data_IF_794744069255
#
_entry.id   IF_794744069255
#
_cell.length_a   1.000
_cell.length_b   1.000
_cell.length_c   1.000
_cell.angle_alpha   90.00
_cell.angle_beta   90.00
_cell.angle_gamma   90.00
#
_symmetry.space_group_name_H-M   'P 1'
#
loop_
_entity.id
_entity.type
_entity.pdbx_description
1 polymer ?
#
# COMPACT_ATOMS: atom_id res chain seq x y z
N UNK A 1 -1.20 -8.53 5.26
CA UNK A 1 -2.16 -8.70 4.26
C UNK A 1 -1.49 -9.40 2.81
N UNK A 2 -2.03 -10.00 2.24
CA UNK A 2 -1.76 -11.15 0.68
C UNK A 2 -1.76 -10.00 -0.55
N UNK A 3 -1.21 -8.49 -0.49
CA UNK A 3 -1.17 -8.17 -2.04
C UNK A 3 -1.13 -8.97 -2.75
N UNK A 4 -0.05 -9.94 -2.85
CA UNK A 4 0.33 -10.54 -3.95
C UNK A 4 -0.11 -12.17 -4.28
N UNK A 5 -0.33 -12.69 -3.05
CA UNK A 5 -0.89 -13.74 -3.25
C UNK A 5 -2.64 -14.26 -3.17
N UNK A 6 -3.24 -13.22 -2.70
CA UNK A 6 -4.69 -13.29 -2.75
C UNK A 6 -5.29 -12.07 -3.12
N UNK A 7 -5.05 -11.72 -4.28
CA UNK A 7 -5.69 -10.98 -5.29
C UNK A 7 -7.18 -11.27 -5.80
N UNK A 8 -8.20 -10.27 -4.70
CA UNK A 8 -9.96 -10.97 -4.50
C UNK A 8 -10.20 -10.48 -5.71
N UNK A 9 -9.61 -9.60 -6.18
CA UNK A 9 -10.12 -9.05 -8.07
C UNK A 9 -9.25 -8.38 -8.85
N UNK A 10 -9.12 -8.38 -9.96
CA UNK A 10 -8.42 -8.10 -11.09
C UNK A 10 -9.20 -7.25 -12.19
N UNK A 11 -8.46 -5.90 -11.72
CA UNK A 11 -9.31 -4.85 -12.93
C UNK A 11 -7.81 -4.15 -13.26
N UNK A 12 -8.21 -3.76 -14.72
CA UNK A 12 -7.17 -2.71 -15.00
C UNK A 12 -7.28 -1.84 -15.04
N UNK A 13 -5.98 -0.92 -14.14
CA UNK A 13 -6.09 0.64 -13.80
C UNK A 13 -6.46 1.27 -14.91
N UNK A 14 -7.65 2.15 -14.61
CA UNK A 14 -7.81 3.55 -15.33
C UNK A 14 -7.05 4.12 -15.40
N UNK A 15 -6.32 4.70 -13.76
CA UNK A 15 -5.44 6.17 -13.73
C UNK A 15 -4.25 5.73 -14.48
N UNK A 16 -3.40 4.61 -14.04
CA UNK A 16 -1.90 4.10 -15.05
C UNK A 16 -2.36 2.91 -15.73
N UNK A 17 -2.06 3.33 -17.10
CA UNK A 17 -2.33 1.69 -18.15
C UNK A 17 -0.92 1.28 -17.98
N UNK A 18 -1.47 -0.24 -18.01
CA UNK A 18 -1.03 -1.41 -17.49
C UNK A 18 -0.68 -1.45 -16.21
N UNK A 19 -0.87 -1.03 -15.31
CA UNK A 19 -1.51 -1.58 -13.48
C UNK A 19 -2.17 -2.30 -13.54
N UNK A 20 -2.33 -2.77 -12.39
CA UNK A 20 -3.10 -3.51 -12.17
C UNK A 20 -3.72 -3.21 -11.13
N UNK A 21 -5.49 -2.95 -10.67
CA UNK A 21 -5.93 -2.42 -9.62
C UNK A 21 -6.64 -4.45 -8.66
N UNK A 22 -6.57 -3.51 -7.37
CA UNK A 22 -7.78 -4.42 -6.90
C UNK A 22 -8.31 -4.43 -5.91
N UNK A 23 -9.52 -3.89 -6.50
CA UNK A 23 -10.98 -2.88 -5.89
C UNK A 23 -11.29 -3.52 -4.64
N UNK A 24 -11.58 -5.12 -4.28
CA UNK A 24 -12.06 -5.74 -3.36
C UNK A 24 -10.76 -5.26 -1.89
N UNK A 25 -9.54 -6.12 -2.25
CA UNK A 25 -8.75 -5.62 -1.37
C UNK A 25 -8.57 -4.29 -0.55
N UNK A 26 -8.60 -3.30 -1.93
CA UNK A 26 -8.35 -1.93 -1.04
C UNK A 26 -9.52 -1.25 -0.57
N UNK A 27 -10.77 -1.70 -0.96
CA UNK A 27 -12.20 -1.59 -0.09
C UNK A 27 -12.00 -1.70 1.22
N UNK A 28 -11.43 -3.48 1.44
CA UNK A 28 -11.19 -4.00 2.84
C UNK A 28 -9.89 -3.27 3.71
N UNK A 29 -8.92 -2.47 2.97
CA UNK A 29 -7.65 -1.51 3.71
C UNK A 29 -8.57 -0.06 4.35
N UNK A 30 -9.36 0.61 3.34
CA UNK A 30 -10.18 1.79 3.63
C UNK A 30 -11.19 1.62 4.59
N UNK A 31 -11.67 0.17 4.92
CA UNK A 31 -13.02 0.28 5.86
C UNK A 31 -12.13 -0.56 7.41
N UNK A 32 -11.33 -1.25 7.35
CA UNK A 32 -9.98 -0.90 8.25
C UNK A 32 -9.44 0.28 8.83
N UNK A 33 -8.85 1.07 7.96
CA UNK A 33 -8.72 2.17 8.40
C UNK A 33 -9.32 3.11 9.30
N UNK A 34 -10.57 2.77 9.22
CA UNK A 34 -11.72 3.87 9.26
C UNK A 34 -11.89 3.05 10.48
N UNK A 35 -12.08 1.76 10.91
CA UNK A 35 -12.47 0.76 11.94
C UNK A 35 -11.57 1.52 12.92
N UNK A 36 -10.20 1.40 12.76
CA UNK A 36 -9.05 1.49 14.01
C UNK A 36 -8.44 2.77 14.10
N UNK A 37 -9.08 3.70 13.29
CA UNK A 37 -8.87 4.95 13.27
C UNK A 37 -9.88 5.96 14.30
N UNK A 38 -11.30 5.36 14.42
CA UNK A 38 -12.52 5.66 14.63
C UNK A 38 -11.97 6.86 15.71
N UNK A 39 -11.39 6.51 16.84
CA UNK A 39 -10.93 7.18 17.89
C UNK A 39 -10.75 8.67 17.36
N UNK A 40 -9.67 8.77 16.84
CA UNK A 40 -9.35 9.86 15.81
C UNK A 40 -10.04 10.59 14.44
N UNK A 41 -10.90 9.90 14.26
CA UNK A 41 -11.49 10.38 13.13
C UNK A 41 -12.25 11.84 12.67
N UNK A 42 -12.42 12.76 14.08
CA UNK A 42 -12.77 13.99 14.01
C UNK A 42 -11.57 14.81 13.28
N UNK A 43 -10.18 14.51 14.02
CA UNK A 43 -9.56 15.41 13.96
C UNK A 43 -9.27 14.87 12.54
N UNK A 44 -9.28 13.92 11.82
CA UNK A 44 -8.78 13.18 10.07
C UNK A 44 -9.76 13.97 9.26
N UNK A 45 -10.81 14.36 9.89
CA UNK A 45 -11.86 15.04 9.44
C UNK A 45 -11.64 16.32 8.74
N UNK A 46 -11.01 16.50 9.70
CA UNK A 46 -10.33 18.73 9.57
C UNK A 46 -9.01 18.37 9.00
N UNK A 47 -8.41 17.20 8.53
CA UNK A 47 -7.36 17.62 7.88
C UNK A 47 -7.89 17.68 6.52
N UNK A 48 -7.34 18.28 5.62
CA UNK A 48 -7.70 18.98 4.20
C UNK A 48 -6.56 18.79 2.93
N UNK A 49 -7.36 17.70 1.98
CA UNK A 49 -6.48 17.58 0.35
C UNK A 49 -5.82 18.79 -0.07
N UNK A 50 -4.24 18.58 -0.57
CA UNK A 50 -3.73 19.90 -0.45
C UNK A 50 -3.80 19.99 -2.34
N UNK A 51 -4.53 19.22 -2.92
CA UNK A 51 -5.01 18.81 -4.56
C UNK A 51 -5.72 18.14 -4.50
N UNK A 52 -6.31 18.56 -6.31
CA UNK A 52 -7.20 17.54 -7.00
C UNK A 52 -7.06 16.07 -6.80
N UNK A 53 -7.98 15.10 -6.50
CA UNK A 53 -7.84 13.72 -6.94
C UNK A 53 -8.80 13.57 -8.03
N UNK A 54 -8.47 13.68 -9.02
CA UNK A 54 -9.25 12.81 -10.45
C UNK A 54 -8.91 11.35 -10.92
N UNK A 55 -10.21 10.70 -10.77
CA UNK A 55 -9.85 8.97 -10.64
C UNK A 55 -10.55 8.81 -11.83
N UNK A 56 -11.53 9.44 -12.13
CA UNK A 56 -12.53 9.19 -13.28
C UNK A 56 -13.10 10.25 -14.11
N UNK A 57 -13.38 10.57 -15.06
CA UNK A 57 -14.06 12.13 -15.64
C UNK A 57 -14.80 12.25 -15.07
N UNK A 58 -16.11 11.93 -14.29
CA UNK A 58 -17.06 11.51 -13.21
C UNK A 58 -17.02 11.10 -11.78
N UNK A 59 -15.77 10.78 -11.18
CA UNK A 59 -15.17 10.71 -9.96
C UNK A 59 -13.80 11.64 -9.54
N UNK A 60 -14.16 12.60 -8.68
CA UNK A 60 -13.26 13.34 -8.38
C UNK A 60 -13.45 14.39 -7.02
N UNK A 61 -12.17 14.17 -5.99
CA UNK A 61 -11.95 14.64 -5.28
C UNK A 61 -11.24 16.31 -5.16
N UNK A 62 -12.04 17.14 -5.01
CA UNK A 62 -11.51 18.58 -5.15
C UNK A 62 -10.36 19.06 -4.17
N UNK A 63 -9.09 19.77 -4.02
CA UNK A 63 -8.60 20.13 -3.08
C UNK A 63 -9.50 20.91 -1.83
N UNK A 64 -8.67 21.08 -0.59
CA UNK A 64 -9.47 21.52 0.10
C UNK A 64 -10.87 20.62 1.07
N UNK A 65 -10.88 19.59 0.19
CA UNK A 65 -11.77 18.44 0.76
C UNK A 65 -10.75 17.77 1.68
N UNK A 66 -12.24 17.35 2.94
CA UNK A 66 -11.17 16.35 4.04
C UNK A 66 -10.96 15.07 3.69
N UNK A 67 -9.56 14.38 3.95
CA UNK A 67 -8.92 13.37 3.43
C UNK A 67 -9.64 12.34 3.88
N UNK A 68 -10.80 12.37 5.04
CA UNK A 68 -11.72 11.07 4.79
C UNK A 68 -12.83 10.68 3.85
N UNK A 69 -13.02 11.94 2.98
CA UNK A 69 -13.38 12.19 1.83
C UNK A 69 -12.87 10.56 0.84
N UNK A 70 -10.93 10.33 0.71
CA UNK A 70 -10.83 9.53 0.13
C UNK A 70 -11.21 7.86 0.67
N UNK A 71 -11.60 8.05 1.57
CA UNK A 71 -11.92 6.87 2.63
C UNK A 71 -13.49 6.58 2.47
N UNK A 72 -14.30 7.63 2.51
CA UNK A 72 -15.74 7.03 2.08
C UNK A 72 -16.09 7.04 0.82
N UNK A 73 -15.30 7.53 -0.32
CA UNK A 73 -15.87 7.43 -1.25
C UNK A 73 -14.95 6.18 -1.52
N UNK A 74 -13.79 5.92 -1.27
CA UNK A 74 -13.45 4.60 -2.01
C UNK A 74 -14.02 3.36 -1.63
N UNK A 75 -14.65 3.33 -0.59
CA UNK A 75 -15.61 2.20 0.28
C UNK A 75 -16.67 1.87 -0.63
N UNK A 76 -16.99 3.07 -1.20
CA UNK A 76 -18.86 3.38 -2.01
C UNK A 76 -18.37 3.14 -3.45
N UNK A 77 -17.63 3.56 -4.15
CA UNK A 77 -17.63 3.13 -5.24
C UNK A 77 -16.81 2.06 -5.75
N UNK A 78 -17.32 1.48 -6.93
CA UNK A 78 -16.56 0.12 -7.30
C UNK A 78 -15.31 0.10 -8.12
N UNK A 79 -15.17 1.24 -8.81
CA UNK A 79 -13.78 1.26 -9.39
C UNK A 79 -12.74 1.76 -8.90
N UNK A 80 -12.20 2.92 -7.96
CA UNK A 80 -11.80 4.29 -7.70
C UNK A 80 -10.78 3.42 -6.25
N UNK A 81 -11.46 2.63 -5.35
CA UNK A 81 -11.04 2.13 -4.25
C UNK A 81 -9.30 2.31 -4.15
N UNK A 82 -8.90 1.42 -5.15
CA UNK A 82 -7.56 1.30 -5.33
C UNK A 82 -6.73 2.79 -5.55
N UNK A 83 -7.27 3.80 -6.35
CA UNK A 83 -6.51 4.52 -6.04
C UNK A 83 -6.20 5.64 -5.08
N UNK A 84 -8.16 5.62 -4.54
CA UNK A 84 -8.18 6.30 -2.85
C UNK A 84 -7.20 5.90 -1.74
N UNK A 85 -6.85 4.56 -2.15
CA UNK A 85 -5.67 3.81 -0.96
C UNK A 85 -4.19 4.79 -1.17
N UNK A 86 -3.81 4.98 -2.62
CA UNK A 86 -2.72 5.75 -2.87
C UNK A 86 -3.05 7.49 -2.48
N UNK A 87 -3.63 7.92 -2.38
CA UNK A 87 -4.47 9.69 -2.31
C UNK A 87 -4.19 9.47 -0.48
N UNK A 88 -4.77 8.59 0.09
CA UNK A 88 -5.31 8.51 1.68
C UNK A 88 -3.51 8.35 1.79
N UNK A 89 -2.61 7.36 1.78
CA UNK A 89 -1.61 7.65 2.30
C UNK A 89 -0.42 8.61 1.52
N UNK A 90 -0.80 8.93 0.76
CA UNK A 90 -0.08 10.32 0.35
C UNK A 90 -0.51 11.56 1.44
N UNK A 91 -1.35 11.99 1.83
CA UNK A 91 -2.08 12.81 2.89
C UNK A 91 -1.56 12.38 3.85
N UNK A 92 -1.07 11.46 4.45
CA UNK A 92 -1.28 11.07 5.95
C UNK A 92 0.56 10.84 6.13
N UNK A 93 1.16 10.99 5.05
CA UNK A 93 2.43 10.88 5.04
C UNK A 93 2.97 12.64 4.82
N UNK A 94 2.36 13.70 4.29
CA UNK A 94 2.15 14.28 4.35
C UNK A 94 1.99 15.56 6.03
N UNK A 95 0.55 15.01 6.16
CA UNK A 95 0.24 16.18 7.29
C UNK A 95 0.56 15.30 8.45
N UNK A 96 1.47 13.93 8.57
CA UNK A 96 2.89 13.60 9.77
C UNK A 96 4.33 13.68 9.84
N UNK A 97 4.57 14.16 8.44
CA UNK A 97 5.55 15.19 8.41
C UNK A 97 5.63 17.09 8.36
N UNK A 98 4.46 17.21 8.29
CA UNK A 98 3.80 18.14 9.25
C UNK A 98 4.10 18.72 10.19
N UNK A 99 4.06 17.51 11.24
CA UNK A 99 3.74 17.47 12.53
C UNK A 99 2.57 17.22 13.43
N UNK A 100 1.13 17.22 12.37
CA UNK A 100 -0.36 17.42 12.63
C UNK A 100 -0.64 15.72 13.73
N UNK A 101 0.22 14.87 13.49
CA UNK A 101 -0.13 13.81 13.88
C UNK A 101 1.34 12.57 13.83
N UNK A 102 1.58 11.97 14.83
CA UNK A 102 2.55 11.02 14.68
C UNK A 102 1.57 9.37 13.46
N UNK A 103 2.40 9.19 12.47
CA UNK A 103 2.18 8.05 11.68
C UNK A 103 2.53 6.67 12.26
N UNK A 104 1.88 6.08 12.37
CA UNK A 104 2.71 4.08 12.64
C UNK A 104 1.76 3.40 11.75
N UNK A 105 3.20 2.98 10.47
CA UNK A 105 3.05 2.11 9.46
C UNK A 105 3.38 0.84 10.26
N UNK A 106 2.63 -0.63 10.20
CA UNK A 106 2.52 -1.92 10.79
C UNK A 106 2.06 -2.66 9.35
N UNK A 107 2.99 -3.29 8.62
CA UNK A 107 2.88 -4.42 7.30
C UNK A 107 3.29 -5.79 7.44
N UNK A 108 2.30 -6.30 8.02
CA UNK A 108 2.74 -7.70 8.36
C UNK A 108 2.67 -8.12 6.95
N UNK A 109 3.54 -9.92 6.79
CA UNK A 109 3.55 -10.01 5.37
C UNK A 109 4.68 -9.19 4.73
N UNK A 110 5.75 -8.17 4.69
CA UNK A 110 5.94 -6.91 3.41
C UNK A 110 6.94 -7.68 2.51
N UNK A 111 7.74 -8.94 3.44
CA UNK A 111 8.27 -9.39 1.75
C UNK A 111 7.31 -9.50 1.18
N UNK A 112 5.97 -9.38 0.77
CA UNK A 112 5.06 -9.56 -0.20
C UNK A 112 5.13 -9.01 -1.01
N UNK A 113 5.51 -7.20 -1.10
CA UNK A 113 5.93 -6.39 -1.89
C UNK A 113 6.28 -6.46 -2.92
N UNK A 114 7.54 -7.30 -2.82
CA UNK A 114 8.83 -7.89 -3.37
C UNK A 114 8.64 -9.29 -4.09
N UNK A 115 7.33 -9.95 -3.25
CA UNK A 115 7.07 -11.42 -3.89
C UNK A 115 6.65 -12.02 -5.33
N UNK A 116 6.80 -12.96 -5.44
CA UNK A 116 5.77 -13.64 -6.50
C UNK A 116 4.35 -13.32 -6.44
N UNK A 117 3.75 -12.84 -7.76
CA UNK A 117 2.27 -12.67 -7.87
C UNK A 117 1.61 -13.63 -8.29
N UNK A 118 0.44 -14.35 -8.13
CA UNK A 118 -0.49 -15.20 -8.55
C UNK A 118 -0.86 -14.56 -9.64
N UNK A 119 -1.54 -13.46 -9.97
CA UNK A 119 -2.03 -12.58 -10.81
C UNK A 119 -1.20 -13.14 -11.99
N UNK A 120 -2.25 -13.25 -13.47
CA UNK A 120 -2.47 -13.90 -14.66
C UNK A 120 -2.11 -12.07 -15.32
N UNK A 121 -1.57 -11.96 -16.55
CA UNK A 121 -1.64 -10.94 -17.51
C UNK A 121 -2.71 -11.88 -18.74
N UNK A 122 -3.08 -11.04 -20.16
CA UNK A 122 -3.77 -11.59 -20.71
C UNK A 122 -2.89 -13.23 -21.15
N UNK A 123 -1.82 -12.66 -21.63
CA UNK A 123 -0.45 -13.75 -22.04
C UNK A 123 -0.61 -14.70 -21.62
N UNK A 124 -1.44 -14.78 -19.96
CA UNK A 124 -0.64 -16.06 -19.27
C UNK A 124 0.17 -16.30 -18.12
N UNK A 125 0.81 -15.19 -18.54
CA UNK A 125 2.21 -15.01 -17.54
C UNK A 125 1.64 -14.34 -16.17
N UNK A 126 2.54 -14.92 -15.06
CA UNK A 126 2.38 -13.98 -13.69
C UNK A 126 3.09 -13.15 -14.31
N UNK A 127 1.81 -12.23 -13.51
CA UNK A 127 2.55 -10.31 -12.97
C UNK A 127 3.92 -10.28 -12.10
N UNK A 128 4.64 -9.53 -12.36
CA UNK A 128 5.55 -9.00 -11.14
C UNK A 128 4.73 -8.10 -10.86
N UNK A 129 5.29 -8.21 -9.42
CA UNK A 129 4.52 -7.31 -8.47
C UNK A 129 4.64 -5.70 -8.26
N UNK A 130 5.37 -5.43 -9.27
CA UNK A 130 5.38 -3.92 -9.72
C UNK A 130 4.51 -3.09 -10.84
N UNK A 131 3.73 -4.55 -11.58
CA UNK A 131 2.26 -4.18 -11.94
C UNK A 131 0.87 -4.17 -11.08
N UNK A 132 1.26 -4.34 -9.90
CA UNK A 132 -0.09 -4.34 -8.30
C UNK A 132 0.23 -2.64 -8.29
N UNK A 133 -0.93 -2.46 -8.51
CA UNK A 133 -1.18 -0.93 -7.80
C UNK A 133 -1.04 -0.91 -6.64
N UNK A 134 -1.54 -1.37 -5.62
CA UNK A 134 -1.59 -1.18 -4.49
C UNK A 134 0.22 -1.76 -3.82
N UNK A 135 0.57 -2.93 -4.27
CA UNK A 135 2.25 -3.08 -4.00
C UNK A 135 2.74 -1.44 -4.55
N UNK A 136 2.49 -0.71 -5.32
CA UNK A 136 3.28 0.48 -5.70
C UNK A 136 3.06 1.59 -4.65
N UNK A 137 1.48 1.38 -4.09
CA UNK A 137 1.23 2.59 -2.77
C UNK A 137 1.86 2.00 -1.59
N UNK A 138 2.06 0.93 -1.70
CA UNK A 138 2.56 0.23 0.09
C UNK A 138 3.94 0.96 0.19
N UNK A 139 4.83 0.29 -1.21
CA UNK A 139 6.27 0.82 -1.29
C UNK A 139 6.50 2.38 -1.68
N UNK A 140 5.32 3.19 -1.46
CA UNK A 140 5.74 4.35 -0.90
C UNK A 140 5.89 4.74 -0.14
N UNK A 141 4.42 4.27 0.25
CA UNK A 141 4.09 4.41 1.90
C UNK A 141 5.69 4.01 3.45
N UNK A 142 6.23 3.01 2.57
CA UNK A 142 7.23 2.81 3.57
C UNK A 142 8.65 3.44 2.83
N UNK A 143 8.48 4.36 2.40
CA UNK A 143 9.99 5.73 1.75
C UNK A 143 10.41 6.16 2.29
N UNK A 144 11.29 6.68 2.24
CA UNK A 144 11.64 7.63 3.31
C UNK A 144 11.81 9.28 3.46
N UNK A 145 10.83 9.55 1.98
CA UNK A 145 10.29 10.82 1.65
C UNK A 145 9.66 11.63 3.37
N UNK A 146 9.22 11.22 4.11
CA UNK A 146 8.35 11.43 5.07
C UNK A 146 8.79 11.28 6.45
N UNK A 147 8.04 11.94 7.26
CA UNK A 147 8.82 11.95 8.40
C UNK A 147 7.84 12.13 9.92
N UNK A 148 8.31 11.54 11.42
CA UNK A 148 7.08 12.27 12.39
C UNK A 148 6.52 10.87 12.43
N UNK A 149 7.47 9.23 12.25
CA UNK A 149 6.74 8.53 12.74
C UNK A 149 7.46 7.22 12.20
N UNK A 150 6.74 5.80 12.34
CA UNK A 150 7.59 4.61 12.27
C UNK A 150 6.74 3.76 11.34
N UNK A 151 7.79 2.78 11.15
CA UNK A 151 7.37 1.71 10.05
C UNK A 151 7.77 0.31 10.59
N UNK A 152 7.14 -0.27 10.76
CA UNK A 152 7.44 -1.57 11.19
C UNK A 152 6.96 -2.92 10.17
N UNK A 153 8.01 -3.16 9.77
CA UNK A 153 7.83 -4.48 8.88
C UNK A 153 8.12 -5.82 9.23
N UNK A 154 7.40 -6.72 9.01
CA UNK A 154 7.14 -8.11 9.04
C UNK A 154 7.17 -9.20 8.24
N UNK A 155 8.45 -9.86 8.09
CA UNK A 155 8.39 -10.69 7.21
C UNK A 155 8.28 -12.42 7.11
N UNK A 156 7.71 -12.59 6.40
CA UNK A 156 7.33 -14.33 6.85
C UNK A 156 8.13 -15.35 5.86
N UNK A 157 8.30 -16.85 5.94
CA UNK A 157 8.47 -17.59 4.84
C UNK A 157 7.89 -18.28 3.96
N UNK A 158 5.98 -17.67 4.68
CA UNK A 158 5.17 -18.55 4.05
C UNK A 158 5.27 -17.82 2.75
N UNK A 159 5.39 -16.58 2.36
CA UNK A 159 5.37 -15.85 1.07
C UNK A 159 6.37 -16.25 0.26
N UNK A 160 7.33 -17.06 0.70
CA UNK A 160 8.60 -17.49 -0.29
C UNK A 160 8.03 -19.21 -0.32
N UNK A 161 7.31 -19.35 0.35
CA UNK A 161 6.59 -20.92 -0.06
C UNK A 161 5.42 -21.31 -1.40
N UNK A 162 6.62 -21.74 -1.92
CA UNK A 162 5.96 -22.55 -3.16
C UNK A 162 5.01 -23.37 -2.64
N UNK A 163 3.51 -23.57 -2.86
CA UNK A 163 2.72 -24.29 -2.21
C UNK A 163 3.05 -26.15 -2.25
N UNK A 164 4.37 -25.83 -3.69
CA UNK A 164 4.42 -27.45 -4.27
C UNK A 164 6.10 -27.92 -3.98
N UNK A 165 6.63 -26.61 -3.40
CA UNK A 165 8.08 -27.26 -3.13
C UNK A 165 8.16 -27.53 -1.75
N UNK A 166 9.21 -28.36 -0.98
CA UNK A 166 9.57 -28.62 -0.40
C UNK A 166 10.75 -27.99 0.10
N UNK A 167 10.45 -26.61 0.98
CA UNK A 167 11.49 -25.74 0.87
C UNK A 167 12.52 -26.78 1.57
N UNK A 168 13.75 -27.33 1.27
CA UNK A 168 15.33 -27.55 1.55
C UNK A 168 16.44 -26.71 2.61
N UNK A 169 15.87 -25.61 2.45
CA UNK A 169 16.74 -24.45 2.92
C UNK A 169 15.72 -23.54 3.96
N UNK A 170 16.14 -23.51 5.10
CA UNK A 170 15.60 -22.24 5.87
C UNK A 170 16.05 -21.00 5.62
N UNK A 171 14.91 -20.55 4.92
CA UNK A 171 15.15 -18.65 4.51
C UNK A 171 14.61 -17.97 5.84
N UNK A 172 15.55 -17.50 6.65
CA UNK A 172 15.08 -16.81 7.75
C UNK A 172 16.03 -15.19 7.91
N UNK A 173 16.55 -14.88 6.92
CA UNK A 173 17.51 -13.67 7.36
C UNK A 173 16.99 -12.73 6.38
N UNK A 174 16.72 -11.49 6.63
CA UNK A 174 16.26 -9.92 5.89
C UNK A 174 16.19 -10.34 4.38
N UNK A 175 17.60 -10.77 3.67
CA UNK A 175 17.93 -10.66 2.71
C UNK A 175 17.09 -11.53 1.61
N UNK A 176 17.23 -12.96 2.64
CA UNK A 176 16.74 -14.47 2.13
C UNK A 176 15.18 -14.06 1.59
N UNK A 177 14.11 -13.86 2.43
CA UNK A 177 12.71 -12.97 2.72
C UNK A 177 12.67 -12.33 1.77
N UNK A 178 12.66 -10.93 2.08
CA UNK A 178 12.77 -9.79 1.18
C UNK A 178 13.78 -10.05 -0.50
N UNK A 179 14.38 -11.20 -0.57
CA UNK A 179 15.30 -11.10 -1.48
C UNK A 179 15.73 -9.56 -1.98
N UNK A 180 17.12 -9.68 -2.65
CA UNK A 180 17.97 -8.26 -3.62
C UNK A 180 17.03 -7.02 -3.17
N UNK A 181 16.14 -6.96 -4.42
CA UNK A 181 15.62 -5.76 -4.79
C UNK A 181 14.25 -5.04 -3.29
N UNK A 182 14.15 -6.19 -2.47
CA UNK A 182 13.43 -5.93 -1.33
C UNK A 182 14.11 -5.34 -0.19
N UNK A 183 15.56 -5.94 -0.02
CA UNK A 183 15.93 -6.20 1.17
C UNK A 183 17.03 -4.63 0.64
N UNK A 184 17.19 -4.00 -0.46
CA UNK A 184 18.03 -2.53 -0.67
C UNK A 184 17.09 -1.85 -0.64
N UNK A 185 15.80 -1.88 -0.73
CA UNK A 185 14.69 -0.72 -0.37
C UNK A 185 14.27 -0.44 0.89
N UNK A 186 14.36 -1.77 1.98
CA UNK A 186 14.24 -1.54 3.24
C UNK A 186 15.54 -0.93 4.18
N UNK A 187 16.76 -1.09 3.41
CA UNK A 187 18.00 -0.73 4.11
C UNK A 187 18.55 0.86 4.11
N UNK A 188 17.63 0.98 2.76
CA UNK A 188 17.56 2.87 2.65
C UNK A 188 16.98 3.62 3.14
N UNK A 189 15.80 3.14 3.32
CA UNK A 189 14.90 3.73 4.69
C UNK A 189 15.76 3.19 6.70
N UNK A 190 16.20 2.40 6.31
CA UNK A 190 16.71 2.55 7.73
C UNK A 190 18.20 2.98 8.04
N UNK A 191 18.54 3.09 6.91
CA UNK A 191 20.12 3.72 7.20
C UNK A 191 19.39 5.82 7.40
N UNK A 192 19.05 5.47 6.43
CA UNK A 192 17.99 7.55 6.47
C UNK A 192 17.68 7.60 8.10
N UNK A 193 17.04 6.61 8.52
CA UNK A 193 16.22 6.92 9.99
C UNK A 193 17.36 6.66 11.66
N UNK A 194 18.63 6.58 11.19
CA UNK A 194 19.62 6.84 11.74
C UNK A 194 20.74 8.05 11.37
N UNK A 195 19.94 8.93 10.90
CA UNK A 195 20.82 10.31 10.50
C UNK A 195 20.33 11.28 10.74
N UNK A 196 18.68 11.32 11.62
CA UNK A 196 18.44 12.70 12.06
C UNK A 196 18.16 12.49 13.33
#
# INVERSE_FOLDING_TARGET
MALTRNVEEVQMSTFKQGRINDPKNAVSILQRFKEQNQHVWKVLNDLKTDRDYEFTKSERILAGKPITDLVEIGISAPFIPTDCVGGLFRELKRFSSAGSFKLFVAIDLANSLWGKTLVKKAGRTYASSSYLTLVKHFRDLISSDWKNGCILLIADKSELANARDHLTVLRNTPLELFGEEGFHAIELVAKMANFK
#
